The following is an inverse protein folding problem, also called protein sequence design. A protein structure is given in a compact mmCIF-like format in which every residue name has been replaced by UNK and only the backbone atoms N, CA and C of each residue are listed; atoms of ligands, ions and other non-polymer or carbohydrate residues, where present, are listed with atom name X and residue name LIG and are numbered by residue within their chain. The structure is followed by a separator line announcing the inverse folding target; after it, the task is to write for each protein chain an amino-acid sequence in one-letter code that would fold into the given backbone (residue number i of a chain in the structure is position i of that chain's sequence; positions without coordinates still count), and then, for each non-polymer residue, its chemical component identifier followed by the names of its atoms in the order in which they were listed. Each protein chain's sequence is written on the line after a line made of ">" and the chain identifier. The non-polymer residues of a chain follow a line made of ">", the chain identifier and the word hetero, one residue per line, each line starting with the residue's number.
data_IF_439286615740
#
_entry.id   IF_439286615740
#
_cell.length_a   1.000
_cell.length_b   1.000
_cell.length_c   1.000
_cell.angle_alpha   90.00
_cell.angle_beta   90.00
_cell.angle_gamma   90.00
#
_symmetry.space_group_name_H-M   'P 1'
#
loop_
_entity.id
_entity.type
_entity.pdbx_description
1 polymer ?
#
# COMPACT_ATOMS: atom_id res chain seq x y z
N UNK A 1 -39.41 -9.99 39.17
CA UNK A 1 -38.14 -9.94 38.53
C UNK A 1 -37.84 -9.13 37.14
N UNK A 2 -39.23 -8.85 36.83
CA UNK A 2 -38.98 -7.94 34.92
C UNK A 2 -38.70 -6.51 34.57
N UNK A 3 -38.99 -6.04 36.34
CA UNK A 3 -38.79 -4.42 36.33
C UNK A 3 -37.08 -3.99 36.01
N UNK A 4 -36.47 -4.63 37.12
CA UNK A 4 -34.71 -4.36 37.41
C UNK A 4 -34.48 -4.77 36.18
N UNK A 5 -34.92 -5.65 35.16
CA UNK A 5 -33.82 -6.04 33.81
C UNK A 5 -34.25 -4.95 32.90
N UNK A 6 -35.09 -4.13 33.62
CA UNK A 6 -35.81 -2.93 32.02
C UNK A 6 -34.80 -2.06 32.76
N UNK A 7 -34.71 -1.70 34.08
CA UNK A 7 -34.00 -0.42 34.28
C UNK A 7 -32.10 -1.02 33.83
N UNK A 8 -31.90 -1.76 33.92
CA UNK A 8 -30.11 -2.05 33.55
C UNK A 8 -30.25 -2.58 31.80
N UNK A 9 -31.52 -2.34 31.00
CA UNK A 9 -31.35 -2.05 29.83
C UNK A 9 -31.40 -0.63 29.31
N UNK A 10 -32.17 -0.06 30.02
CA UNK A 10 -32.04 1.93 29.98
C UNK A 10 -31.02 2.24 30.39
N UNK A 11 -30.12 2.01 31.52
CA UNK A 11 -28.88 1.98 31.97
C UNK A 11 -28.24 1.83 30.65
N UNK A 12 -27.85 0.88 30.33
CA UNK A 12 -26.69 0.38 29.28
C UNK A 12 -27.18 1.25 27.77
N UNK A 13 -28.28 1.76 27.97
CA UNK A 13 -28.43 2.33 26.43
C UNK A 13 -27.85 3.81 26.43
N UNK A 14 -28.37 4.58 28.11
CA UNK A 14 -27.96 5.70 28.29
C UNK A 14 -25.81 6.07 28.49
N UNK A 15 -25.79 4.92 28.95
CA UNK A 15 -24.39 4.95 28.43
C UNK A 15 -23.39 4.68 27.04
N UNK A 16 -24.09 4.11 26.55
CA UNK A 16 -23.92 4.09 25.20
C UNK A 16 -23.94 5.37 24.53
N UNK A 17 -25.07 5.94 24.73
CA UNK A 17 -25.79 7.39 24.20
C UNK A 17 -24.90 8.42 24.25
N UNK A 18 -24.63 8.72 25.68
CA UNK A 18 -23.55 9.36 26.36
C UNK A 18 -21.97 9.38 25.70
N UNK A 19 -21.68 8.06 25.79
CA UNK A 19 -20.48 8.18 24.68
C UNK A 19 -20.32 8.14 23.52
N UNK A 20 -21.29 8.16 22.77
CA UNK A 20 -21.20 8.57 21.49
C UNK A 20 -21.15 10.17 21.24
N UNK A 21 -22.09 10.90 22.29
CA UNK A 21 -21.98 12.42 22.59
C UNK A 21 -20.62 12.89 22.85
N UNK A 22 -19.90 12.31 23.56
CA UNK A 22 -18.81 12.58 24.32
C UNK A 22 -17.67 12.05 23.58
N UNK A 23 -17.69 11.13 22.84
CA UNK A 23 -16.10 11.02 21.84
C UNK A 23 -16.83 11.43 20.36
N UNK A 24 -15.77 12.17 19.73
CA UNK A 24 -15.57 13.24 18.71
C UNK A 24 -15.47 12.15 17.90
N UNK A 25 -16.64 11.84 17.12
CA UNK A 25 -16.32 11.15 15.98
C UNK A 25 -15.67 11.21 14.70
N UNK A 26 -13.99 11.14 14.88
CA UNK A 26 -13.26 11.41 14.09
C UNK A 26 -13.21 10.86 12.69
N UNK A 27 -14.17 11.10 11.55
CA UNK A 27 -14.26 10.42 10.36
C UNK A 27 -12.34 10.37 9.89
N UNK A 28 -11.98 9.88 8.90
CA UNK A 28 -10.95 9.64 7.59
C UNK A 28 -11.16 9.44 6.74
N UNK A 29 -10.91 10.22 5.81
CA UNK A 29 -11.26 9.48 4.29
C UNK A 29 -9.93 8.35 3.91
N UNK A 30 -10.43 7.73 3.68
CA UNK A 30 -9.64 6.32 2.85
C UNK A 30 -9.22 6.32 1.79
N UNK A 31 -8.46 6.46 1.08
CA UNK A 31 -8.05 6.77 -0.18
C UNK A 31 -8.12 4.75 -0.50
N UNK A 32 -8.95 3.82 -0.99
CA UNK A 32 -9.35 2.55 -1.31
C UNK A 32 -7.90 2.31 -2.31
N UNK A 33 -6.92 1.38 -2.15
CA UNK A 33 -6.14 0.70 -3.20
C UNK A 33 -6.13 -0.19 -3.13
N UNK A 34 -6.41 -0.68 -4.52
CA UNK A 34 -6.93 -1.88 -4.93
C UNK A 34 -4.86 -2.72 -4.71
N UNK A 35 -5.54 -3.79 -3.60
CA UNK A 35 -3.66 -4.27 -3.76
C UNK A 35 -3.37 -4.72 -4.94
N UNK A 36 -1.92 -4.99 -5.66
CA UNK A 36 -0.85 -5.80 -6.60
C UNK A 36 -2.13 -7.18 -6.94
N UNK A 37 -2.21 -7.09 -7.84
CA UNK A 37 -3.05 -9.03 -8.23
C UNK A 37 -1.64 -9.77 -7.92
N UNK A 38 -0.33 -9.83 -7.71
CA UNK A 38 0.78 -10.67 -7.53
C UNK A 38 1.21 -10.18 -5.58
N UNK A 39 0.76 -9.20 -5.47
CA UNK A 39 0.76 -9.64 -3.84
C UNK A 39 -0.30 -10.49 -2.75
N UNK A 40 0.78 -11.54 -1.80
CA UNK A 40 0.54 -12.95 -1.52
C UNK A 40 0.12 -12.50 -0.30
N UNK A 41 -0.98 -13.37 0.55
CA UNK A 41 -0.65 -13.46 2.17
C UNK A 41 0.51 -13.03 2.55
N UNK A 42 1.82 -14.28 2.19
CA UNK A 42 2.94 -14.27 2.69
C UNK A 42 3.92 -13.44 2.51
N UNK A 43 3.26 -12.09 1.71
CA UNK A 43 4.29 -11.03 1.23
C UNK A 43 3.60 -9.97 2.43
N UNK A 44 2.15 -10.13 2.44
CA UNK A 44 1.36 -8.97 3.99
C UNK A 44 1.99 -9.68 5.15
N UNK A 45 2.11 -10.95 5.36
CA UNK A 45 3.02 -11.22 6.98
C UNK A 45 4.30 -10.97 6.87
N UNK A 46 4.92 -11.17 5.71
CA UNK A 46 6.61 -10.37 6.10
C UNK A 46 6.43 -9.16 5.92
N UNK A 47 6.04 -8.46 5.31
CA UNK A 47 5.77 -6.89 5.28
C UNK A 47 5.74 -6.60 6.86
N UNK A 48 4.64 -7.14 7.53
CA UNK A 48 4.22 -6.61 8.86
C UNK A 48 5.10 -7.52 10.13
N UNK A 49 6.34 -7.99 9.51
CA UNK A 49 7.00 -8.93 10.49
C UNK A 49 8.55 -7.86 10.85
N UNK A 50 8.86 -7.19 9.34
CA UNK A 50 9.44 -6.46 8.88
C UNK A 50 9.13 -5.03 9.79
N UNK A 51 7.58 -4.78 9.32
CA UNK A 51 7.45 -3.17 10.00
C UNK A 51 7.59 -3.24 12.12
N UNK A 52 6.94 -4.62 12.29
CA UNK A 52 7.27 -4.61 13.77
C UNK A 52 8.63 -4.54 14.02
N UNK A 53 9.70 -5.10 13.31
CA UNK A 53 11.59 -5.33 13.66
C UNK A 53 11.63 -3.75 13.52
N UNK A 54 11.43 -3.02 12.48
CA UNK A 54 11.71 -1.88 12.66
C UNK A 54 11.06 -0.92 14.05
N UNK A 55 9.72 -0.70 13.89
CA UNK A 55 8.94 -0.19 15.28
C UNK A 55 10.15 -0.52 16.71
N UNK A 56 10.55 -1.77 16.40
CA UNK A 56 11.51 -2.30 17.92
C UNK A 56 12.53 -1.79 17.94
N UNK A 57 13.27 -1.65 16.51
CA UNK A 57 14.70 -0.98 16.48
C UNK A 57 14.63 0.84 16.55
N UNK A 58 13.43 1.04 16.01
CA UNK A 58 13.07 2.73 16.23
C UNK A 58 13.01 2.83 17.67
N UNK A 59 12.57 2.34 18.82
CA UNK A 59 12.82 2.86 19.60
C UNK A 59 13.11 2.20 20.88
N UNK A 60 14.27 1.12 20.67
CA UNK A 60 15.38 0.80 21.14
C UNK A 60 16.69 1.20 21.15
N UNK A 61 17.08 1.65 20.05
CA UNK A 61 18.34 2.15 19.20
C UNK A 61 19.05 0.75 18.97
N UNK A 62 19.01 -0.79 19.25
CA UNK A 62 20.21 -1.40 19.71
C UNK A 62 20.66 -2.12 18.52
N UNK A 63 21.79 -2.49 18.53
CA UNK A 63 22.31 -3.30 17.76
C UNK A 63 21.80 -4.55 16.89
N UNK A 64 21.32 -5.02 17.61
CA UNK A 64 20.82 -6.51 17.76
C UNK A 64 19.39 -6.45 17.01
N UNK A 65 18.91 -5.10 17.47
CA UNK A 65 17.02 -4.84 16.75
C UNK A 65 17.18 -4.69 15.65
N UNK A 66 18.49 -3.87 14.95
CA UNK A 66 18.94 -3.48 13.84
C UNK A 66 18.76 -4.95 12.70
N UNK A 67 19.98 -5.95 13.37
CA UNK A 67 20.08 -6.85 12.47
C UNK A 67 18.77 -8.01 12.29
N UNK A 68 17.99 -7.73 13.72
CA UNK A 68 16.76 -8.08 13.31
C UNK A 68 15.96 -7.67 12.16
N UNK A 69 15.33 -6.41 12.18
CA UNK A 69 15.37 -5.80 11.10
C UNK A 69 15.46 -5.84 9.59
N UNK A 70 17.19 -5.83 9.21
CA UNK A 70 17.81 -5.71 8.27
C UNK A 70 17.38 -7.59 7.76
N UNK A 71 17.62 -8.26 8.69
CA UNK A 71 17.05 -9.87 8.32
C UNK A 71 15.93 -10.15 7.70
N UNK A 72 14.53 -9.24 8.52
CA UNK A 72 13.22 -9.34 7.60
C UNK A 72 13.42 -8.15 6.82
N UNK A 73 13.91 -7.06 6.47
CA UNK A 73 14.11 -6.56 4.74
C UNK A 73 14.37 -7.40 3.45
N UNK A 74 15.56 -8.51 4.45
CA UNK A 74 16.16 -9.04 3.46
C UNK A 74 15.06 -10.29 2.56
N UNK A 75 14.40 -10.66 3.79
CA UNK A 75 13.14 -11.72 3.62
C UNK A 75 12.22 -11.19 2.59
N UNK A 76 11.81 -10.02 2.97
CA UNK A 76 10.81 -9.08 2.53
C UNK A 76 10.78 -9.02 1.33
N UNK A 77 11.86 -8.59 0.83
CA UNK A 77 12.82 -8.61 -0.40
C UNK A 77 12.77 -9.86 -1.32
N UNK A 78 13.18 -10.86 -1.21
CA UNK A 78 12.75 -12.64 -1.61
C UNK A 78 11.69 -12.79 -1.87
N UNK A 79 10.51 -12.90 -0.94
CA UNK A 79 9.27 -13.28 -1.22
C UNK A 79 8.60 -12.15 -2.46
N UNK A 80 8.65 -10.91 -1.95
CA UNK A 80 7.77 -10.46 -3.00
C UNK A 80 8.80 -10.00 -4.24
N UNK A 81 10.14 -10.54 -4.54
CA UNK A 81 10.56 -10.74 -5.60
C UNK A 81 10.00 -11.85 -6.15
N UNK A 82 9.70 -13.62 -5.63
CA UNK A 82 9.26 -14.95 -5.79
C UNK A 82 7.97 -14.71 -6.47
N UNK A 83 6.84 -13.60 -5.84
CA UNK A 83 5.83 -13.77 -5.88
C UNK A 83 5.21 -13.08 -7.13
N UNK A 84 5.98 -11.98 -7.18
CA UNK A 84 6.20 -11.03 -8.51
C UNK A 84 6.68 -11.79 -9.53
N UNK A 85 7.76 -12.73 -9.75
CA UNK A 85 8.46 -13.51 -11.05
C UNK A 85 7.02 -14.46 -11.00
N UNK A 86 7.13 -15.23 -10.05
CA UNK A 86 5.98 -16.37 -10.72
C UNK A 86 4.58 -15.93 -10.77
N UNK A 87 3.89 -14.82 -10.80
CA UNK A 87 2.51 -14.43 -11.42
C UNK A 87 2.53 -14.20 -12.88
N UNK A 88 3.74 -12.91 -13.09
CA UNK A 88 4.34 -12.68 -14.21
C UNK A 88 4.90 -13.56 -15.15
N UNK A 89 5.23 -14.43 -14.80
CA UNK A 89 5.67 -15.52 -15.59
C UNK A 89 4.72 -16.78 -16.18
N UNK A 90 3.69 -16.70 -14.95
CA UNK A 90 2.28 -17.87 -15.52
C UNK A 90 1.65 -16.59 -16.19
N UNK A 91 1.30 -15.43 -16.07
CA UNK A 91 0.74 -14.46 -16.96
C UNK A 91 1.59 -14.61 -18.10
N UNK A 92 3.00 -14.53 -18.49
CA UNK A 92 3.48 -14.75 -19.52
C UNK A 92 3.76 -16.35 -20.35
N UNK A 93 2.90 -17.63 -20.10
CA UNK A 93 2.99 -18.72 -20.49
C UNK A 93 1.53 -18.98 -20.86
N UNK A 94 0.36 -17.52 -20.39
CA UNK A 94 -0.84 -17.63 -20.84
C UNK A 94 -0.77 -17.62 -22.17
N UNK A 95 -0.31 -16.58 -22.82
CA UNK A 95 -0.25 -15.01 -23.54
C UNK A 95 0.12 -16.29 -25.17
N UNK A 96 -0.61 -16.25 -25.67
CA UNK A 96 -0.77 -17.04 -27.35
C UNK A 96 -0.37 -16.19 -27.76
N UNK A 97 -0.69 -14.63 -28.12
CA UNK A 97 -0.96 -13.60 -29.58
C UNK A 97 0.46 -12.66 -29.07
N UNK A 98 1.67 -12.39 -29.97
CA UNK A 98 2.29 -11.51 -29.61
C UNK A 98 2.01 -10.45 -29.50
N UNK A 99 0.89 -9.31 -30.06
CA UNK A 99 0.62 -7.83 -29.81
C UNK A 99 0.15 -8.26 -28.33
N UNK A 100 -0.67 -9.19 -27.35
CA UNK A 100 -0.72 -8.85 -25.46
C UNK A 100 0.63 -9.48 -24.81
N UNK A 101 1.31 -9.95 -25.35
CA UNK A 101 3.15 -10.12 -24.89
C UNK A 101 3.67 -8.35 -25.22
N UNK A 102 3.39 -8.01 -25.81
CA UNK A 102 4.26 -6.78 -25.99
C UNK A 102 3.73 -5.83 -25.39
N UNK A 103 2.10 -6.02 -25.22
CA UNK A 103 1.43 -4.86 -24.09
C UNK A 103 1.46 -5.35 -23.13
N UNK A 104 1.86 -6.38 -22.32
CA UNK A 104 1.99 -6.79 -21.16
C UNK A 104 3.66 -6.59 -20.38
N UNK A 105 4.71 -6.98 -21.81
CA UNK A 105 6.19 -5.99 -21.45
C UNK A 105 5.88 -4.65 -21.13
N UNK A 106 5.24 -3.99 -21.62
CA UNK A 106 4.76 -2.74 -21.93
C UNK A 106 4.60 -2.08 -20.65
N UNK A 107 3.43 -2.77 -19.98
CA UNK A 107 2.80 -2.41 -18.38
C UNK A 107 3.69 -2.97 -17.34
N UNK A 108 4.68 -4.02 -17.79
CA UNK A 108 5.52 -4.22 -16.71
C UNK A 108 6.65 -3.32 -16.47
N UNK A 109 7.18 -2.65 -17.93
CA UNK A 109 8.18 -1.66 -17.99
C UNK A 109 7.21 -0.53 -17.30
N UNK A 110 6.31 -0.13 -17.22
CA UNK A 110 5.85 0.96 -17.45
C UNK A 110 5.73 2.46 -18.13
N UNK A 111 5.68 1.46 -19.81
CA UNK A 111 5.57 2.48 -20.89
C UNK A 111 4.18 3.05 -20.86
N UNK A 112 3.89 3.72 -20.03
CA UNK A 112 2.40 3.81 -20.35
C UNK A 112 2.24 5.07 -21.73
N UNK A 113 1.38 4.47 -22.50
CA UNK A 113 0.88 5.40 -23.55
C UNK A 113 0.62 6.45 -23.40
N UNK A 114 0.39 7.48 -22.32
CA UNK A 114 0.02 8.63 -21.83
C UNK A 114 1.07 9.14 -21.35
N UNK A 115 2.71 8.95 -21.57
CA UNK A 115 3.95 9.87 -21.32
C UNK A 115 3.61 10.89 -21.71
N UNK A 116 2.26 12.48 -20.89
CA UNK A 116 1.74 13.48 -20.91
C UNK A 116 3.37 14.21 -20.58
N UNK A 117 3.54 15.24 -21.39
CA UNK A 117 4.31 16.29 -20.70
C UNK A 117 3.56 17.18 -19.54
N UNK A 118 4.23 16.88 -18.39
CA UNK A 118 3.34 18.08 -17.03
C UNK A 118 3.14 19.36 -17.17
N UNK A 119 1.09 18.78 -17.19
CA UNK A 119 0.50 19.85 -17.52
C UNK A 119 0.79 21.42 -16.88
N UNK A 120 2.06 21.51 -16.15
CA UNK A 120 2.24 22.62 -15.37
C UNK A 120 3.01 23.96 -16.32
N UNK A 121 3.75 23.10 -17.62
CA UNK A 121 4.12 23.80 -18.45
C UNK A 121 3.41 24.18 -19.43
N UNK A 122 2.86 25.35 -19.80
CA UNK A 122 2.05 26.51 -20.49
C UNK A 122 2.99 26.16 -22.58
N UNK A 123 2.33 25.08 -23.27
CA UNK A 123 2.61 24.76 -24.36
C UNK A 123 3.61 25.84 -25.19
N UNK A 124 3.31 27.26 -25.08
CA UNK A 124 3.64 28.21 -25.88
C UNK A 124 4.96 28.72 -25.10
N UNK A 125 5.35 28.28 -24.09
CA UNK A 125 6.87 28.88 -23.26
C UNK A 125 7.65 27.31 -23.16
N UNK A 126 7.10 26.03 -23.99
CA UNK A 126 7.81 25.07 -23.88
C UNK A 126 9.19 24.80 -24.98
N UNK A 127 9.13 25.44 -25.91
CA UNK A 127 10.59 25.95 -26.68
C UNK A 127 12.29 26.10 -25.81
N UNK A 128 11.53 27.35 -25.49
CA UNK A 128 12.53 28.58 -24.24
C UNK A 128 12.70 27.70 -23.12
N UNK A 129 12.16 27.30 -22.71
CA UNK A 129 12.17 26.36 -21.26
C UNK A 129 13.18 25.17 -21.48
N UNK A 130 12.85 24.45 -22.83
CA UNK A 130 13.57 23.22 -23.10
C UNK A 130 15.19 23.48 -23.79
N UNK A 131 15.18 24.67 -24.48
CA UNK A 131 16.50 25.38 -24.59
C UNK A 131 17.40 25.56 -23.19
N UNK A 132 17.19 26.19 -22.34
CA UNK A 132 17.44 26.64 -21.23
C UNK A 132 17.60 25.54 -20.04
N UNK A 133 17.26 24.68 -20.43
CA UNK A 133 17.69 23.07 -19.67
C UNK A 133 19.05 22.80 -20.30
N UNK A 134 19.51 22.84 -21.50
CA UNK A 134 21.06 22.24 -21.70
C UNK A 134 21.96 23.11 -22.40
N UNK A 135 21.96 24.32 -21.49
CA UNK A 135 22.36 26.02 -21.34
C UNK A 135 22.94 25.64 -19.99
#
# INVERSE_FOLDING_TARGET
>A
MAILKQDLSFLKNNVKQVNAEMFTSKSRTVTDRTSSPWFSVESKAAKQARRRAERKWNKSGLEIDKQIYLYHKKQVRGINLTAKREYYSLKFSEVQNSKDFFNLSNELLGKDKNTKLSKSIKSELLPDTFGDFFT
#
